data_IF_095578348902
#
_entry.id   IF_095578348902
#
_cell.length_a   1.000
_cell.length_b   1.000
_cell.length_c   1.000
_cell.angle_alpha   90.00
_cell.angle_beta   90.00
_cell.angle_gamma   90.00
#
_symmetry.space_group_name_H-M   'P 1'
#
loop_
_entity.id
_entity.type
_entity.pdbx_description
1 polymer ?
#
# COMPACT_ATOMS: atom_id res chain seq x y z
N UNK A 1 15.03 -15.66 -16.70
CA UNK A 1 13.35 -16.11 -17.24
C UNK A 1 13.06 -15.09 -16.73
N UNK A 2 11.95 -14.37 -17.13
CA UNK A 2 10.87 -13.42 -17.05
C UNK A 2 9.38 -14.03 -15.39
N UNK A 3 9.49 -13.24 -14.78
CA UNK A 3 8.19 -12.99 -13.71
C UNK A 3 7.47 -12.12 -13.94
N UNK A 4 5.78 -12.58 -13.69
CA UNK A 4 4.71 -11.48 -13.83
C UNK A 4 3.40 -12.13 -12.74
N UNK A 5 3.58 -12.89 -12.04
CA UNK A 5 3.11 -13.52 -11.10
C UNK A 5 3.83 -13.88 -10.14
N UNK A 6 3.47 -14.09 -8.30
CA UNK A 6 4.04 -14.36 -7.45
C UNK A 6 5.12 -13.79 -6.95
N UNK A 7 5.43 -12.30 -7.27
CA UNK A 7 6.47 -11.50 -7.15
C UNK A 7 7.49 -11.63 -5.79
N UNK A 8 6.67 -11.21 -4.55
CA UNK A 8 6.67 -11.40 -3.78
C UNK A 8 7.12 -12.75 -2.84
N UNK A 9 6.66 -13.48 -3.23
CA UNK A 9 6.96 -14.96 -2.97
C UNK A 9 8.56 -15.77 -3.98
N UNK A 10 8.25 -15.32 -5.14
CA UNK A 10 10.12 -15.57 -5.97
C UNK A 10 11.09 -14.87 -5.37
N UNK A 11 10.71 -13.26 -4.54
CA UNK A 11 11.95 -12.90 -3.80
C UNK A 11 11.87 -13.61 -2.20
N UNK A 12 11.07 -14.01 -1.88
CA UNK A 12 11.64 -14.59 -0.39
C UNK A 12 11.29 -16.26 -0.17
N UNK A 13 11.19 -16.70 -1.18
CA UNK A 13 11.53 -18.44 -1.81
C UNK A 13 12.73 -18.70 -1.83
N UNK A 14 13.69 -17.85 -2.86
CA UNK A 14 14.80 -17.76 -3.59
C UNK A 14 16.37 -18.15 -2.27
N UNK A 15 15.94 -17.49 -1.10
CA UNK A 15 17.09 -17.22 0.18
C UNK A 15 17.09 -18.98 0.60
N UNK A 16 15.92 -19.64 0.75
CA UNK A 16 15.45 -20.96 1.30
C UNK A 16 15.93 -22.13 0.57
N UNK A 17 16.36 -21.90 -0.59
CA UNK A 17 17.21 -22.55 -1.65
C UNK A 17 18.46 -22.13 -2.07
N UNK A 18 19.24 -21.18 -1.60
CA UNK A 18 20.77 -20.77 -1.48
C UNK A 18 21.15 -20.68 -0.16
N UNK A 19 22.23 -21.34 -0.16
CA UNK A 19 23.36 -20.91 0.96
C UNK A 19 23.77 -19.31 0.70
N UNK A 20 22.88 -18.81 1.37
CA UNK A 20 23.36 -16.62 1.22
C UNK A 20 22.85 -16.27 2.70
N UNK A 21 23.68 -14.92 3.12
CA UNK A 21 23.69 -14.08 4.36
C UNK A 21 22.88 -12.90 4.36
N UNK A 22 22.86 -12.52 3.06
CA UNK A 22 22.19 -10.84 2.86
C UNK A 22 21.42 -11.09 1.90
N UNK A 23 20.22 -10.32 1.93
CA UNK A 23 19.15 -9.72 1.10
C UNK A 23 19.49 -8.78 0.37
N UNK A 24 19.66 -8.19 -0.61
CA UNK A 24 19.88 -5.88 -0.77
C UNK A 24 18.35 -6.01 -1.73
N UNK A 25 17.75 -5.44 -1.48
CA UNK A 25 17.02 -4.29 -1.90
C UNK A 25 16.92 -3.31 -2.42
N UNK A 26 17.10 -2.66 -3.72
CA UNK A 26 17.24 -1.06 -4.12
C UNK A 26 16.20 -1.21 -4.75
N UNK A 27 14.96 -0.33 -4.45
CA UNK A 27 13.66 0.16 -4.42
C UNK A 27 13.30 1.72 -4.89
N UNK A 28 12.81 2.14 -5.86
CA UNK A 28 12.37 3.31 -5.99
C UNK A 28 11.51 3.94 -4.92
N UNK A 29 10.40 3.07 -4.45
CA UNK A 29 9.49 3.54 -3.37
C UNK A 29 9.12 2.22 -2.50
N UNK A 30 9.10 2.22 -1.24
CA UNK A 30 9.35 0.66 -0.33
C UNK A 30 7.86 0.83 0.28
N UNK A 31 7.20 -0.03 0.37
CA UNK A 31 6.18 -0.33 1.64
C UNK A 31 6.34 -1.17 2.91
N UNK A 32 5.47 -1.08 3.62
CA UNK A 32 5.75 -1.69 4.98
C UNK A 32 5.91 -2.93 5.05
N UNK A 33 4.66 -3.47 3.92
CA UNK A 33 4.02 -4.97 4.69
C UNK A 33 4.91 -5.84 4.26
N UNK A 34 5.92 -5.61 2.72
CA UNK A 34 7.11 -6.40 2.19
C UNK A 34 8.27 -6.22 3.25
N UNK A 35 8.27 -5.21 4.14
CA UNK A 35 9.08 -4.74 4.98
C UNK A 35 9.14 -5.72 6.43
N UNK A 36 7.79 -5.79 6.55
CA UNK A 36 7.48 -6.65 7.95
C UNK A 36 7.87 -8.53 7.37
N UNK A 37 7.47 -8.35 6.15
CA UNK A 37 7.86 -9.98 5.88
C UNK A 37 9.00 -10.43 6.06
N UNK A 38 10.21 -9.25 5.72
CA UNK A 38 11.68 -9.24 5.95
C UNK A 38 12.16 -10.09 7.53
N UNK A 39 11.23 -9.87 8.27
CA UNK A 39 10.85 -11.10 9.36
C UNK A 39 11.05 -12.66 9.35
N UNK A 40 10.64 -13.19 8.17
CA UNK A 40 10.04 -14.47 7.92
C UNK A 40 11.57 -15.18 7.15
N UNK A 41 12.67 -14.19 6.98
CA UNK A 41 13.70 -14.53 6.12
C UNK A 41 14.86 -15.79 7.53
N UNK A 42 15.15 -16.68 6.87
CA UNK A 42 16.26 -17.68 7.53
C UNK A 42 17.09 -16.40 8.54
N UNK A 43 17.41 -17.61 9.43
CA UNK A 43 18.01 -17.35 10.81
C UNK A 43 19.19 -16.76 10.32
N UNK A 44 20.07 -15.43 10.46
CA UNK A 44 21.61 -15.44 10.29
C UNK A 44 21.53 -14.73 8.73
N UNK A 45 20.28 -14.45 7.88
CA UNK A 45 19.98 -13.68 6.93
C UNK A 45 19.62 -12.22 7.03
N UNK A 46 20.61 -11.43 6.56
CA UNK A 46 20.19 -9.88 6.68
C UNK A 46 19.60 -9.32 5.64
N UNK A 47 19.13 -8.25 5.79
CA UNK A 47 18.55 -7.69 4.56
C UNK A 47 18.75 -6.30 4.64
N UNK A 48 19.27 -5.39 3.48
CA UNK A 48 19.53 -4.15 3.34
C UNK A 48 18.05 -3.59 2.72
N UNK A 49 17.44 -2.64 2.80
CA UNK A 49 16.55 -2.16 2.29
C UNK A 49 16.98 -0.71 1.80
N UNK A 50 16.92 -0.33 0.55
CA UNK A 50 17.00 1.25 0.19
C UNK A 50 15.95 1.67 -0.36
N UNK A 51 15.29 2.55 0.42
CA UNK A 51 14.55 3.88 -0.43
C UNK A 51 14.98 4.49 -1.57
N UNK A 52 14.94 4.89 -2.65
CA UNK A 52 15.72 5.54 -3.81
C UNK A 52 14.91 6.35 -4.41
N UNK A 53 13.73 6.96 -4.31
CA UNK A 53 13.03 8.11 -4.37
C UNK A 53 13.05 9.51 -3.47
N UNK A 54 13.74 9.29 -2.61
CA UNK A 54 14.00 9.64 -1.13
C UNK A 54 14.52 11.14 -1.61
N UNK A 55 15.59 11.33 -1.83
CA UNK A 55 16.53 12.44 -2.91
C UNK A 55 15.76 13.22 -4.00
N UNK A 56 14.53 12.32 -4.30
CA UNK A 56 13.64 13.31 -5.06
C UNK A 56 12.18 14.15 -4.28
N UNK A 57 11.99 12.76 -3.97
CA UNK A 57 10.54 13.52 -3.30
C UNK A 57 10.12 13.27 -1.68
N UNK A 58 11.31 13.29 -0.68
CA UNK A 58 11.37 13.15 0.41
C UNK A 58 10.78 12.36 0.85
N UNK A 59 10.25 11.76 2.38
CA UNK A 59 9.49 11.03 2.79
C UNK A 59 8.32 11.63 3.26
N UNK A 60 7.09 10.95 3.29
CA UNK A 60 5.75 11.49 4.10
C UNK A 60 6.43 10.68 5.68
N UNK A 61 5.41 12.24 6.52
CA UNK A 61 5.59 11.22 7.79
C UNK A 61 5.28 10.31 8.27
N UNK A 62 4.50 9.73 7.57
CA UNK A 62 3.15 8.75 8.30
C UNK A 62 4.23 7.77 7.63
N UNK A 63 4.79 7.39 6.53
CA UNK A 63 5.80 6.22 6.05
C UNK A 63 6.98 6.27 7.27
N UNK A 64 8.03 7.30 6.68
CA UNK A 64 8.67 7.49 7.50
C UNK A 64 8.86 7.36 8.79
N UNK A 65 7.70 7.39 10.02
CA UNK A 65 7.61 6.91 11.14
C UNK A 65 7.53 5.66 10.95
N UNK A 66 6.53 4.84 10.24
CA UNK A 66 6.67 3.36 10.38
C UNK A 66 7.84 2.52 9.80
N UNK A 67 8.55 3.41 9.06
CA UNK A 67 9.35 2.64 8.73
C UNK A 67 10.77 2.38 9.78
N UNK A 68 10.84 4.16 10.69
CA UNK A 68 11.60 4.00 11.85
C UNK A 68 11.18 2.80 12.94
N UNK A 69 9.70 2.45 12.75
CA UNK A 69 9.26 1.41 14.03
C UNK A 69 9.68 0.07 13.26
N UNK A 70 9.76 -0.12 12.11
CA UNK A 70 10.37 -1.33 11.56
C UNK A 70 12.07 -1.65 11.50
N UNK A 71 12.63 -1.01 11.76
CA UNK A 71 14.00 -0.71 11.82
C UNK A 71 14.30 -0.67 13.26
N UNK A 72 13.73 -0.53 14.31
CA UNK A 72 13.86 -1.18 15.94
C UNK A 72 13.07 -2.39 15.63
N UNK A 73 12.09 -2.71 14.91
CA UNK A 73 11.63 -4.24 15.39
C UNK A 73 12.68 -5.30 14.49
N UNK A 74 12.92 -5.21 13.67
CA UNK A 74 13.87 -5.90 12.39
C UNK A 74 15.37 -6.00 13.12
N UNK A 75 16.48 -6.31 14.26
CA UNK A 75 17.53 -5.95 14.40
C UNK A 75 18.56 -6.54 12.88
N UNK A 76 18.17 -7.60 12.13
CA UNK A 76 18.21 -8.08 11.00
C UNK A 76 18.08 -7.29 9.78
N UNK A 77 17.24 -6.11 9.33
CA UNK A 77 17.19 -5.33 8.30
C UNK A 77 17.78 -4.19 8.60
N UNK A 78 18.85 -4.10 8.07
CA UNK A 78 19.35 -2.33 7.49
C UNK A 78 17.87 -1.38 6.63
N UNK A 79 17.54 0.31 7.37
CA UNK A 79 16.49 0.96 6.18
C UNK A 79 17.54 1.93 5.94
N UNK A 80 17.82 2.51 4.34
CA UNK A 80 18.92 3.59 4.23
C UNK A 80 17.50 4.04 3.28
N UNK A 81 17.83 5.48 2.72
CA UNK A 81 17.35 6.42 1.88
C UNK A 81 18.35 7.00 1.59
N UNK A 82 18.09 6.64 -0.22
CA UNK A 82 18.86 7.38 -1.05
C UNK A 82 18.96 9.00 -1.02
N UNK A 83 20.00 9.77 -0.87
CA UNK A 83 19.92 11.10 -0.89
C UNK A 83 20.14 11.76 -2.63
N UNK A 84 20.69 10.66 -3.59
CA UNK A 84 19.83 11.07 -5.01
C UNK A 84 18.81 10.21 -5.45
N UNK A 85 18.08 10.76 -6.43
CA UNK A 85 17.12 9.71 -6.98
C UNK A 85 17.56 8.59 -7.75
N UNK A 86 16.77 7.64 -7.01
CA UNK A 86 17.20 5.92 -7.50
C UNK A 86 15.67 5.43 -7.95
N UNK A 87 15.32 4.71 -8.93
CA UNK A 87 14.27 4.66 -9.53
C UNK A 87 14.19 3.10 -10.13
N UNK A 88 15.70 2.26 -9.74
CA UNK A 88 15.76 1.28 -9.90
C UNK A 88 14.69 -0.05 -9.30
N UNK A 89 14.80 -0.87 -9.84
CA UNK A 89 14.30 -1.98 -8.69
C UNK A 89 15.02 -3.32 -9.24
N UNK A 90 15.98 -3.63 -8.27
CA UNK A 90 17.07 -4.70 -8.23
C UNK A 90 16.64 -5.69 -6.50
N UNK A 91 17.01 -6.61 -6.60
CA UNK A 91 16.98 -7.36 -5.28
C UNK A 91 18.21 -8.61 -5.71
N UNK A 92 19.06 -8.61 -4.77
CA UNK A 92 20.00 -9.75 -4.90
C UNK A 92 20.36 -10.42 -3.80
N UNK A 93 20.86 -11.52 -3.82
CA UNK A 93 21.04 -12.06 -2.29
C UNK A 93 22.86 -12.41 -2.73
N UNK A 94 23.47 -12.48 -1.58
CA UNK A 94 24.52 -12.67 -1.10
C UNK A 94 24.88 -13.70 -0.80
N UNK A 95 26.41 -14.28 -0.32
CA UNK A 95 26.95 -15.32 0.78
C UNK A 95 28.75 -14.41 0.46
N UNK A 96 28.64 -13.95 1.77
CA UNK A 96 29.80 -12.79 1.95
C UNK A 96 29.89 -11.90 0.74
N UNK A 97 30.89 -11.39 -0.03
CA UNK A 97 30.66 -10.67 -0.91
C UNK A 97 30.66 -11.15 -2.99
N UNK A 98 30.08 -12.10 -2.42
CA UNK A 98 29.62 -12.74 -3.58
C UNK A 98 27.92 -12.52 -3.71
N UNK A 99 27.75 -12.47 -5.14
CA UNK A 99 26.22 -12.57 -5.66
C UNK A 99 25.90 -13.80 -6.14
N UNK A 100 24.88 -14.29 -5.24
CA UNK A 100 24.51 -15.60 -5.75
C UNK A 100 23.27 -15.41 -6.78
N UNK A 101 22.36 -14.79 -6.56
CA UNK A 101 21.03 -14.68 -7.45
C UNK A 101 20.68 -13.20 -7.41
N UNK A 102 20.31 -12.48 -8.59
CA UNK A 102 20.23 -11.73 -8.93
C UNK A 102 18.67 -10.89 -9.51
N UNK A 103 18.05 -10.71 -9.35
CA UNK A 103 16.72 -9.76 -10.67
C UNK A 103 16.59 -8.36 -10.23
N UNK A 104 16.02 -7.84 -11.68
CA UNK A 104 15.81 -6.65 -12.08
C UNK A 104 14.69 -6.43 -12.69
N UNK A 105 13.38 -5.18 -12.47
CA UNK A 105 12.50 -5.27 -13.10
C UNK A 105 11.66 -4.10 -12.85
N UNK A 106 10.67 -3.73 -13.31
CA UNK A 106 9.87 -2.52 -12.84
C UNK A 106 8.88 -2.89 -11.16
N UNK A 107 9.25 -3.93 -10.80
CA UNK A 107 8.26 -3.96 -9.23
C UNK A 107 9.00 -3.32 -8.08
N UNK A 108 8.08 -2.51 -7.42
CA UNK A 108 8.45 -1.59 -6.86
C UNK A 108 8.53 -2.27 -4.81
N UNK A 109 9.41 -2.27 -4.35
CA UNK A 109 9.31 -3.39 -2.55
C UNK A 109 8.46 -2.96 -2.28
N UNK A 110 7.05 -2.96 -2.37
CA UNK A 110 5.90 -2.92 -1.83
C UNK A 110 4.63 -3.69 -2.47
N UNK A 111 3.59 -3.11 -1.76
CA UNK A 111 2.05 -4.09 -1.91
C UNK A 111 1.80 -4.23 -3.23
N UNK A 112 1.61 -2.82 -3.86
CA UNK A 112 1.67 -2.65 -5.37
C UNK A 112 2.31 -3.48 -6.26
N UNK A 113 3.16 -2.96 -5.96
CA UNK A 113 4.24 -3.33 -6.76
C UNK A 113 4.44 -5.73 -6.84
N UNK A 114 4.61 -6.19 -5.30
CA UNK A 114 4.46 -6.95 -5.71
C UNK A 114 3.47 -8.20 -5.93
N UNK A 115 2.56 -7.46 -5.25
CA UNK A 115 1.14 -8.66 -5.04
C UNK A 115 0.34 -8.70 -6.02
N UNK A 116 0.45 -7.67 -7.10
CA UNK A 116 -0.79 -7.50 -8.06
C UNK A 116 -0.19 -8.32 -9.38
N UNK A 117 -0.48 -9.42 -9.83
CA UNK A 117 -0.04 -10.19 -10.95
C UNK A 117 -0.24 -9.79 -12.22
N UNK A 118 0.24 -9.29 -13.12
CA UNK A 118 -0.02 -9.11 -14.66
C UNK A 118 0.56 -7.43 -14.54
N UNK A 119 1.25 -6.62 -13.26
CA UNK A 119 1.05 -5.56 -13.17
C UNK A 119 2.50 -5.06 -13.44
N UNK A 120 3.16 -5.85 -13.02
CA UNK A 120 4.59 -5.37 -12.79
C UNK A 120 5.63 -6.82 -13.35
N UNK A 121 6.98 -6.64 -13.66
CA UNK A 121 7.60 -7.72 -13.44
C UNK A 121 8.77 -7.45 -13.25
N UNK A 122 9.64 -9.13 -12.88
CA UNK A 122 11.30 -8.57 -12.20
C UNK A 122 11.71 -10.06 -13.68
N UNK A 123 13.00 -10.00 -13.82
CA UNK A 123 13.93 -10.98 -14.59
C UNK A 123 14.71 -11.21 -13.76
N UNK A 124 15.62 -12.50 -13.77
CA UNK A 124 16.82 -13.36 -13.74
C UNK A 124 17.90 -12.54 -14.62
N UNK A 125 18.90 -11.96 -13.59
CA UNK A 125 20.34 -11.35 -14.27
C UNK A 125 21.41 -12.97 -14.78
N UNK A 126 22.04 -12.12 -15.87
CA UNK A 126 23.03 -13.52 -15.66
C UNK A 126 24.18 -12.83 -14.71
N UNK A 127 25.14 -14.29 -14.36
CA UNK A 127 25.93 -14.24 -13.81
C UNK A 127 27.04 -12.98 -14.38
N UNK A 128 27.30 -13.08 -15.47
CA UNK A 128 28.60 -12.06 -16.14
C UNK A 128 28.33 -10.37 -15.74
N UNK A 129 26.75 -9.76 -15.28
CA UNK A 129 26.56 -8.99 -14.87
C UNK A 129 26.44 -8.60 -13.57
N UNK A 130 26.94 -9.55 -12.57
CA UNK A 130 26.97 -9.18 -11.06
C UNK A 130 28.15 -8.39 -10.55
N UNK A 131 29.43 -8.74 -11.39
CA UNK A 131 30.14 -7.19 -10.94
C UNK A 131 29.92 -5.62 -11.15
N UNK A 132 28.86 -5.58 -12.18
CA UNK A 132 28.19 -4.32 -12.69
C UNK A 132 27.08 -3.80 -12.07
N UNK A 133 26.44 -5.02 -11.12
CA UNK A 133 25.37 -4.74 -9.44
C UNK A 133 25.81 -4.59 -9.04
N UNK A 134 26.97 -5.54 -8.76
CA UNK A 134 27.69 -4.82 -7.08
C UNK A 134 28.12 -3.27 -7.42
N UNK A 135 29.10 -2.83 -8.64
CA UNK A 135 29.24 -1.48 -8.66
C UNK A 135 28.57 -0.71 -8.61
N UNK A 136 27.24 -0.76 -9.04
CA UNK A 136 26.09 -0.05 -8.79
C UNK A 136 25.49 0.18 -7.70
N UNK A 137 25.15 -0.70 -6.35
CA UNK A 137 24.61 -1.12 -5.37
C UNK A 137 25.99 0.22 -4.68
N UNK A 138 27.04 -0.61 -4.48
CA UNK A 138 28.09 0.34 -4.43
C UNK A 138 28.14 1.95 -4.09
N UNK A 139 27.96 2.17 -5.59
CA UNK A 139 28.04 3.72 -5.52
C UNK A 139 26.54 3.93 -5.03
N UNK A 140 25.09 3.69 -5.47
CA UNK A 140 24.49 4.35 -4.28
C UNK A 140 24.29 4.09 -3.04
N UNK A 141 24.86 3.01 -2.00
CA UNK A 141 25.00 3.02 -1.15
C UNK A 141 25.98 4.20 -0.16
N UNK A 142 26.85 4.29 -0.87
CA UNK A 142 27.61 5.54 -0.65
C UNK A 142 26.99 6.89 -0.42
N UNK A 143 25.97 6.42 -1.21
CA UNK A 143 25.23 8.13 -0.95
C UNK A 143 23.78 7.64 -0.48
N UNK A 144 23.87 6.66 0.37
CA UNK A 144 22.63 6.44 1.57
C UNK A 144 22.80 7.56 2.79
N UNK A 145 21.49 7.59 3.42
CA UNK A 145 21.97 7.61 5.20
C UNK A 145 20.52 6.58 5.60
N UNK A 146 21.04 6.26 7.18
CA UNK A 146 20.33 5.65 7.83
C UNK A 146 18.63 6.05 7.94
N UNK A 147 17.97 5.74 8.14
CA UNK A 147 16.28 6.05 7.54
C UNK A 147 16.55 6.70 9.75
N UNK A 148 17.14 6.17 10.20
CA UNK A 148 17.51 6.99 11.54
C UNK A 148 18.19 8.50 11.77
N UNK A 149 18.89 8.83 10.47
CA UNK A 149 19.63 9.84 10.51
C UNK A 149 18.42 11.24 10.73
N UNK A 150 19.19 12.53 11.40
CA UNK A 150 18.76 13.02 12.00
C UNK A 150 18.64 14.43 10.97
N UNK A 151 19.50 14.48 9.94
CA UNK A 151 19.03 15.14 9.16
C UNK A 151 17.98 14.51 7.76
N UNK A 152 17.06 13.66 8.09
CA UNK A 152 16.21 13.24 6.90
C UNK A 152 15.15 13.76 6.82
N UNK A 153 14.65 14.36 5.63
CA UNK A 153 13.85 15.53 5.23
C UNK A 153 12.31 14.80 5.13
N UNK A 154 11.75 15.25 6.08
CA UNK A 154 10.44 14.54 6.46
C UNK A 154 8.82 15.68 6.13
N UNK A 155 8.48 15.42 4.63
CA UNK A 155 6.99 15.64 3.91
C UNK A 155 5.85 15.67 5.26
N UNK A 156 5.49 17.01 5.61
CA UNK A 156 4.46 16.67 6.33
C UNK A 156 3.20 16.07 5.17
N UNK A 157 2.11 15.49 5.82
CA UNK A 157 1.00 15.45 5.17
C UNK A 157 0.00 16.65 5.35
N UNK A 158 -0.60 17.37 4.19
CA UNK A 158 -1.92 18.51 4.62
C UNK A 158 -2.66 17.86 5.22
N UNK A 159 -3.00 18.62 6.62
CA UNK A 159 -4.37 18.38 7.43
C UNK A 159 -5.03 19.61 6.74
N UNK A 160 -6.52 19.28 6.27
CA UNK A 160 -7.52 20.37 6.40
C UNK A 160 -8.06 20.82 7.58
N UNK A 161 -8.12 22.00 7.35
CA UNK A 161 -8.50 22.23 8.90
C UNK A 161 -10.29 21.84 8.82
N UNK A 162 -10.55 21.60 10.46
CA UNK A 162 -11.52 20.93 10.71
C UNK A 162 -12.73 22.16 11.01
N UNK A 163 -12.49 22.99 11.03
CA UNK A 163 -14.01 23.97 10.97
C UNK A 163 -15.28 23.85 10.31
N UNK A 164 -15.12 23.55 9.45
CA UNK A 164 -16.37 23.32 9.05
C UNK A 164 -16.82 21.70 8.97
N UNK A 165 -18.13 21.67 9.37
CA UNK A 165 -18.80 20.63 9.54
C UNK A 165 -19.62 20.88 8.35
N UNK A 166 -19.17 21.37 7.28
CA UNK A 166 -19.90 21.93 6.16
C UNK A 166 -19.49 20.31 5.13
N UNK A 167 -19.92 19.75 4.36
CA UNK A 167 -20.57 17.93 4.21
C UNK A 167 -19.53 17.96 3.16
N UNK A 168 -18.89 19.30 2.01
CA UNK A 168 -18.55 19.10 0.77
C UNK A 168 -17.05 18.68 0.31
N UNK A 169 -17.14 17.81 -0.70
CA UNK A 169 -15.64 17.28 -1.13
C UNK A 169 -14.82 18.03 -1.06
N UNK A 170 -13.84 18.00 0.33
CA UNK A 170 -12.38 19.13 -0.37
C UNK A 170 -11.89 18.47 -1.21
N UNK A 171 -11.60 19.21 -2.87
CA UNK A 171 -11.18 18.45 -3.99
C UNK A 171 -10.32 19.94 -3.57
N UNK A 172 -9.43 19.91 -2.89
CA UNK A 172 -7.96 20.78 -2.64
C UNK A 172 -6.20 19.78 -1.91
N UNK A 173 -5.37 20.16 -2.87
CA UNK A 173 -4.25 19.72 -2.19
C UNK A 173 -4.33 18.23 -2.02
N UNK A 174 -4.16 17.27 -2.73
CA UNK A 174 -4.19 16.04 -2.94
C UNK A 174 -4.85 15.34 -1.71
N UNK A 175 -6.08 15.71 -1.09
CA UNK A 175 -6.95 15.36 0.02
C UNK A 175 -8.37 14.94 -0.59
N UNK A 176 -8.72 13.38 -0.29
CA UNK A 176 -9.95 13.59 -1.38
C UNK A 176 -10.51 12.88 0.37
N UNK A 177 -11.61 13.98 0.46
CA UNK A 177 -12.35 13.38 1.55
C UNK A 177 -13.61 12.89 0.94
N UNK A 178 -13.60 11.40 1.71
CA UNK A 178 -14.58 10.15 1.60
C UNK A 178 -15.87 10.44 2.12
N UNK A 179 -17.23 10.54 1.93
CA UNK A 179 -17.54 10.62 2.94
C UNK A 179 -18.79 9.39 3.31
N UNK A 180 -19.13 9.37 4.88
CA UNK A 180 -19.65 7.51 4.80
C UNK A 180 -21.07 7.91 4.83
N UNK A 181 -21.66 9.34 4.91
CA UNK A 181 -23.17 9.83 4.58
C UNK A 181 -23.52 9.63 2.75
N UNK A 182 -24.24 8.86 2.67
CA UNK A 182 -25.32 9.36 1.61
C UNK A 182 -25.92 10.64 1.24
N UNK A 183 -26.73 10.64 0.02
CA UNK A 183 -27.03 11.97 -0.77
C UNK A 183 -28.50 12.26 0.08
N UNK A 184 -28.99 12.05 0.95
CA UNK A 184 -29.60 12.02 2.33
C UNK A 184 -29.55 12.08 3.68
N UNK A 185 -27.61 12.19 3.37
CA UNK A 185 -27.33 12.65 4.53
C UNK A 185 -27.80 11.17 6.24
N UNK A 186 -27.51 10.49 5.20
CA UNK A 186 -27.71 8.89 6.31
C UNK A 186 -26.72 8.04 6.37
N UNK A 187 -26.20 7.51 7.30
CA UNK A 187 -25.34 6.04 7.24
C UNK A 187 -26.60 5.40 6.47
N UNK A 188 -25.56 4.89 5.21
CA UNK A 188 -26.55 3.45 4.57
C UNK A 188 -26.15 2.42 5.42
N UNK A 189 -27.42 1.71 5.63
CA UNK A 189 -27.87 0.16 7.01
C UNK A 189 -27.33 -0.82 6.22
N UNK A 190 -26.82 -1.08 5.21
CA UNK A 190 -26.57 -2.12 4.16
C UNK A 190 -25.58 -1.99 2.79
N UNK A 191 -24.28 -0.89 3.44
CA UNK A 191 -23.91 -0.48 2.55
C UNK A 191 -22.39 -0.03 3.18
N UNK A 192 -21.20 0.64 3.20
CA UNK A 192 -20.15 1.13 3.23
C UNK A 192 -19.72 0.63 4.91
N UNK A 193 -20.20 1.47 5.32
CA UNK A 193 -19.74 0.56 7.10
C UNK A 193 -20.45 -0.29 7.33
N UNK A 194 -22.04 -0.18 7.05
CA UNK A 194 -22.57 -1.32 7.36
C UNK A 194 -22.74 -2.98 6.52
N UNK A 195 -22.05 -2.84 5.63
CA UNK A 195 -21.90 -4.35 4.30
C UNK A 195 -21.94 -5.33 4.91
N UNK A 196 -21.69 -5.54 6.03
CA UNK A 196 -22.02 -6.57 6.90
C UNK A 196 -23.02 -7.24 7.34
N UNK A 197 -24.17 -5.73 7.16
CA UNK A 197 -25.42 -6.18 7.48
C UNK A 197 -26.64 -6.05 6.32
N UNK A 198 -25.51 -6.05 5.16
CA UNK A 198 -26.43 -6.71 3.83
C UNK A 198 -27.28 -7.95 3.48
N UNK A 199 -26.57 -8.96 4.48
CA UNK A 199 -27.64 -10.17 4.20
C UNK A 199 -26.57 -10.78 2.52
N UNK A 200 -26.75 -11.85 2.61
CA UNK A 200 -25.86 -12.79 1.51
C UNK A 200 -24.45 -13.32 1.89
N UNK A 201 -23.51 -13.29 1.05
CA UNK A 201 -22.09 -13.22 1.33
C UNK A 201 -21.05 -12.74 2.32
N UNK A 202 -21.71 -12.13 2.84
CA UNK A 202 -20.96 -11.21 4.18
C UNK A 202 -20.57 -11.63 5.38
N UNK A 203 -19.56 -11.12 5.77
CA UNK A 203 -19.31 -11.58 7.18
C UNK A 203 -19.27 -10.10 7.86
N UNK A 204 -20.19 -10.69 9.30
CA UNK A 204 -20.02 -9.65 10.41
C UNK A 204 -19.18 -8.53 10.46
N UNK A 205 -19.28 -7.16 10.35
CA UNK A 205 -18.78 -6.27 10.50
C UNK A 205 -17.89 -5.80 8.98
N UNK A 206 -18.29 -6.67 8.17
CA UNK A 206 -17.73 -6.37 6.63
C UNK A 206 -17.72 -4.84 6.35
N UNK A 207 -16.55 -3.89 6.19
CA UNK A 207 -16.97 -2.69 5.49
C UNK A 207 -16.04 -2.36 4.73
N UNK A 208 -16.47 -1.43 4.14
CA UNK A 208 -15.48 -0.88 2.62
C UNK A 208 -16.53 0.95 3.03
N UNK A 209 -15.27 1.87 1.80
CA UNK A 209 -15.27 2.93 1.69
C UNK A 209 -15.49 3.03 0.55
N UNK A 210 -16.60 3.69 0.44
CA UNK A 210 -17.04 3.79 -1.08
C UNK A 210 -16.06 4.93 -1.77
N UNK A 211 -15.96 4.70 -3.32
CA UNK A 211 -15.07 5.53 -4.11
C UNK A 211 -16.13 5.75 -5.10
N UNK A 212 -16.61 7.00 -5.37
CA UNK A 212 -17.63 7.83 -6.57
C UNK A 212 -16.69 8.17 -7.69
N UNK A 213 -17.05 8.34 -8.73
CA UNK A 213 -16.92 9.02 -10.04
C UNK A 213 -15.93 10.42 -10.14
N UNK A 214 -16.81 11.09 -8.97
CA UNK A 214 -16.11 12.25 -8.60
C UNK A 214 -15.03 12.45 -8.08
N UNK A 215 -14.64 11.31 -7.23
CA UNK A 215 -13.68 11.50 -6.18
C UNK A 215 -12.47 10.54 -7.41
N UNK A 216 -12.78 10.00 -8.81
CA UNK A 216 -11.66 9.43 -9.73
C UNK A 216 -11.63 10.76 -10.40
N UNK A 217 -12.36 11.49 -10.56
CA UNK A 217 -12.04 12.46 -11.76
C UNK A 217 -11.54 13.34 -11.57
N UNK A 218 -11.38 13.93 -9.74
CA UNK A 218 -10.69 15.02 -9.55
C UNK A 218 -9.29 14.42 -8.74
N UNK A 219 -8.96 12.85 -8.74
CA UNK A 219 -8.04 12.11 -7.98
C UNK A 219 -7.37 11.13 -9.01
N UNK A 220 -7.01 11.29 -10.47
CA UNK A 220 -7.01 10.24 -11.14
C UNK A 220 -5.84 9.36 -10.63
N UNK A 221 -4.27 9.97 -9.96
CA UNK A 221 -3.59 9.28 -9.71
C UNK A 221 -3.31 8.30 -8.45
N UNK A 222 -5.01 8.40 -7.47
CA UNK A 222 -5.03 7.93 -6.47
C UNK A 222 -5.87 6.84 -6.58
N UNK A 223 -6.75 7.11 -7.62
CA UNK A 223 -7.92 5.78 -7.93
C UNK A 223 -7.63 5.48 -9.48
N UNK A 224 -6.60 4.91 -9.74
CA UNK A 224 -6.31 4.68 -11.20
C UNK A 224 -7.42 3.77 -11.67
N UNK A 225 -7.52 3.74 -13.24
CA UNK A 225 -8.02 2.67 -13.75
C UNK A 225 -7.65 1.48 -13.14
N UNK A 226 -8.70 0.28 -13.11
CA UNK A 226 -8.01 -1.11 -13.24
C UNK A 226 -7.31 -1.03 -14.89
N UNK A 227 -6.30 -2.09 -14.78
CA UNK A 227 -6.09 -2.49 -16.29
C UNK A 227 -6.86 -3.81 -16.15
N UNK A 228 -7.10 -3.74 -17.22
CA UNK A 228 -8.03 -4.98 -18.71
C UNK A 228 -6.52 -5.50 -19.28
N UNK A 229 -6.57 -7.03 -18.68
CA UNK A 229 -5.49 -7.88 -19.65
C UNK A 229 -6.52 -8.44 -20.55
N UNK A 230 -6.44 -7.85 -21.81
CA UNK A 230 -7.96 -8.55 -22.97
C UNK A 230 -6.69 -9.48 -23.18
N UNK A 231 -7.51 -10.96 -22.99
CA UNK A 231 -7.22 -11.79 -23.75
C UNK A 231 -6.74 -12.63 -23.52
N UNK A 232 -6.47 -12.67 -21.77
CA UNK A 232 -6.37 -13.66 -20.73
C UNK A 232 -7.61 -14.03 -20.02
N UNK A 233 -8.22 -14.76 -20.19
CA UNK A 233 -9.80 -15.35 -19.38
C UNK A 233 -9.18 -15.50 -18.43
N UNK A 234 -9.07 -14.61 -17.31
CA UNK A 234 -9.16 -15.25 -16.09
C UNK A 234 -10.20 -15.45 -15.22
N UNK A 235 -10.90 -17.06 -15.92
CA UNK A 235 -12.24 -17.48 -15.17
C UNK A 235 -11.68 -18.75 -14.31
N UNK A 236 -12.40 -18.41 -13.33
CA UNK A 236 -12.41 -18.97 -11.92
C UNK A 236 -12.52 -20.49 -12.36
N UNK A 237 -12.32 -21.04 -11.01
CA UNK A 237 -13.23 -22.76 -11.81
C UNK A 237 -14.39 -22.73 -11.81
N UNK A 238 -15.50 -21.61 -11.48
CA UNK A 238 -16.95 -21.52 -11.35
C UNK A 238 -17.38 -20.56 -12.83
N UNK A 239 -16.67 -20.69 -13.75
CA UNK A 239 -16.91 -19.65 -15.08
C UNK A 239 -17.17 -18.29 -14.76
N UNK A 240 -16.65 -17.81 -13.60
CA UNK A 240 -17.28 -16.39 -13.64
C UNK A 240 -15.59 -15.69 -13.83
N UNK A 241 -15.33 -14.26 -14.24
CA UNK A 241 -13.97 -13.69 -14.37
C UNK A 241 -13.28 -13.11 -12.96
N UNK A 242 -12.59 -13.50 -12.54
CA UNK A 242 -11.57 -12.98 -11.22
C UNK A 242 -11.75 -11.72 -11.70
N UNK A 243 -11.98 -11.01 -10.66
CA UNK A 243 -11.99 -9.69 -10.68
C UNK A 243 -10.62 -9.15 -10.08
N UNK A 244 -9.85 -9.07 -10.61
CA UNK A 244 -8.49 -8.17 -10.55
C UNK A 244 -8.98 -7.30 -9.83
N UNK A 245 -8.24 -6.98 -8.19
CA UNK A 245 -8.42 -6.18 -7.46
C UNK A 245 -6.86 -5.48 -7.01
N UNK A 246 -6.84 -4.03 -6.89
CA UNK A 246 -5.20 -4.09 -7.01
C UNK A 246 -5.19 -3.88 -5.37
N UNK A 247 -3.72 -4.59 -4.53
CA UNK A 247 -3.82 -4.68 -3.17
C UNK A 247 -3.03 -2.85 -3.10
N UNK A 248 -2.84 -2.36 -1.81
CA UNK A 248 -2.41 -1.06 -1.32
C UNK A 248 -2.16 -1.43 -0.10
N UNK A 249 -1.62 -0.81 0.46
CA UNK A 249 -1.20 -0.21 1.75
C UNK A 249 -2.16 0.93 2.53
N UNK A 250 -2.55 0.53 3.70
CA UNK A 250 -3.33 1.77 4.33
C UNK A 250 -2.63 2.30 5.81
N UNK A 251 -2.00 3.19 6.12
CA UNK A 251 -1.99 4.21 7.08
C UNK A 251 -2.49 4.99 7.47
N UNK A 252 -2.88 4.54 8.84
CA UNK A 252 -4.34 5.39 9.42
C UNK A 252 -3.38 6.29 10.08
N UNK A 253 -4.19 7.11 10.88
CA UNK A 253 -3.39 8.38 11.46
C UNK A 253 -3.43 8.15 12.97
N UNK A 254 -3.54 6.93 13.61
CA UNK A 254 -2.59 6.33 14.88
C UNK A 254 -1.93 5.58 14.60
N UNK A 255 -1.19 5.22 13.38
CA UNK A 255 0.02 4.39 12.83
C UNK A 255 -0.57 3.19 12.79
N UNK A 256 -1.85 2.52 12.74
CA UNK A 256 -1.99 1.70 12.11
C UNK A 256 -2.11 1.54 10.78
N UNK A 257 -1.24 -0.49 10.29
CA UNK A 257 -1.44 -0.02 9.37
C UNK A 257 -1.37 -1.50 8.93
N UNK A 258 -2.42 -1.14 7.40
CA UNK A 258 -3.51 -2.79 6.88
C UNK A 258 -3.12 -2.88 5.31
N UNK A 259 -3.41 -3.89 4.73
CA UNK A 259 -3.43 -4.11 3.67
C UNK A 259 -4.70 -3.63 2.93
N UNK A 260 -4.54 -2.90 2.20
CA UNK A 260 -5.81 -2.62 1.19
C UNK A 260 -6.64 -3.14 0.24
N UNK A 261 -7.63 -2.96 -0.23
CA UNK A 261 -8.18 -3.34 -1.59
C UNK A 261 -8.41 -2.36 -2.40
N UNK A 262 -8.66 -1.94 -3.32
CA UNK A 262 -9.34 -1.09 -4.33
C UNK A 262 -9.69 -2.21 -4.97
N UNK A 263 -11.02 -2.36 -4.93
CA UNK A 263 -11.76 -2.91 -5.65
C UNK A 263 -13.53 -2.82 -6.39
N UNK A 264 -13.89 -3.36 -7.45
CA UNK A 264 -15.31 -3.44 -7.60
C UNK A 264 -15.06 -2.76 -8.57
N UNK A 265 -16.38 -2.01 -9.30
CA UNK A 265 -16.34 -1.95 -10.97
C UNK A 265 -17.11 -0.53 -11.23
N UNK A 266 -16.42 0.58 -11.39
CA UNK A 266 -17.34 1.77 -12.07
C UNK A 266 -17.17 1.80 -13.61
N UNK A 267 -17.78 1.74 -14.54
CA UNK A 267 -17.60 1.89 -15.46
C UNK A 267 -17.48 3.12 -16.17
N UNK A 268 -16.11 4.18 -16.68
CA UNK A 268 -16.92 5.44 -17.12
C UNK A 268 -16.95 5.67 -18.78
N UNK A 269 -17.99 6.08 -18.71
CA UNK A 269 -18.59 6.13 -20.55
C UNK A 269 -17.67 6.95 -21.36
N UNK A 270 -16.84 8.37 -20.61
CA UNK A 270 -16.21 9.27 -21.44
C UNK A 270 -15.04 8.73 -21.88
N UNK A 271 -14.20 7.61 -21.14
CA UNK A 271 -12.74 7.20 -21.29
C UNK A 271 -12.96 5.35 -21.97
N UNK A 272 -13.86 5.15 -21.62
CA UNK A 272 -14.18 3.73 -21.72
C UNK A 272 -13.58 2.69 -20.62
N UNK A 273 -12.99 3.63 -19.75
CA UNK A 273 -11.97 2.71 -18.91
C UNK A 273 -12.64 2.34 -17.66
N UNK A 274 -12.50 1.61 -16.71
CA UNK A 274 -13.12 0.78 -15.08
C UNK A 274 -12.21 1.20 -14.24
N UNK A 275 -12.63 1.46 -13.12
CA UNK A 275 -11.98 2.43 -12.00
C UNK A 275 -12.36 1.64 -10.75
N UNK A 276 -12.00 1.50 -9.73
CA UNK A 276 -12.29 0.67 -8.23
C UNK A 276 -13.56 0.87 -8.06
N UNK A 277 -14.22 0.63 -7.00
CA UNK A 277 -15.81 1.53 -6.84
C UNK A 277 -15.56 1.44 -5.62
N UNK A 278 -14.61 1.15 -4.50
CA UNK A 278 -14.36 0.69 -3.05
C UNK A 278 -13.20 0.91 -2.70
N UNK A 279 -12.64 1.01 -1.64
CA UNK A 279 -11.78 0.66 -0.69
C UNK A 279 -12.00 0.02 0.32
N UNK A 280 -11.35 -1.19 0.53
CA UNK A 280 -11.84 -2.25 1.65
C UNK A 280 -9.95 -2.56 2.21
N UNK A 281 -10.45 -3.75 2.91
CA UNK A 281 -8.96 -4.26 3.63
C UNK A 281 -8.83 -5.36 3.54
N UNK A 282 -7.82 -6.23 3.13
CA UNK A 282 -7.60 -7.79 2.62
C UNK A 282 -6.45 -8.38 4.02
N UNK A 283 -6.98 -9.53 3.70
CA UNK A 283 -8.15 -10.34 3.02
C UNK A 283 -9.03 -10.79 3.05
N UNK A 284 -9.67 -9.48 4.26
CA UNK A 284 -11.06 -9.71 4.74
C UNK A 284 -11.40 -8.28 4.67
N UNK A 285 -12.72 -7.81 4.31
CA UNK A 285 -13.58 -6.71 4.70
C UNK A 285 -13.44 -6.33 6.06
N UNK A 286 -14.12 -7.41 6.91
CA UNK A 286 -14.15 -6.99 8.39
C UNK A 286 -13.15 -6.44 9.22
N UNK A 287 -11.68 -6.04 8.66
CA UNK A 287 -10.56 -5.99 9.57
C UNK A 287 -10.59 -4.44 9.55
N UNK A 288 -10.65 -3.95 8.35
CA UNK A 288 -10.85 -2.03 8.36
C UNK A 288 -12.30 -2.02 8.85
N UNK A 289 -13.55 -2.79 8.93
CA UNK A 289 -14.84 -2.67 9.43
C UNK A 289 -14.67 -2.82 11.25
N UNK A 290 -14.02 -3.52 11.46
CA UNK A 290 -13.10 -3.99 13.08
C UNK A 290 -13.11 -2.67 13.43
N UNK A 291 -11.40 -2.31 12.53
CA UNK A 291 -10.96 -1.09 13.14
C UNK A 291 -11.56 0.42 13.56
N UNK A 292 -12.49 0.63 12.45
CA UNK A 292 -13.36 1.63 12.39
C UNK A 292 -14.74 1.38 13.60
N UNK A 293 -15.12 0.27 14.32
CA UNK A 293 -16.18 0.04 15.05
C UNK A 293 -15.12 0.56 16.01
N UNK A 294 -14.26 -0.56 16.50
CA UNK A 294 -13.21 0.05 17.93
C UNK A 294 -13.03 1.52 17.90
N UNK A 295 -12.54 2.20 16.81
CA UNK A 295 -12.51 3.80 17.12
C UNK A 295 -13.83 4.56 17.38
N UNK A 296 -15.13 4.14 16.84
CA UNK A 296 -16.06 4.62 17.27
C UNK A 296 -16.74 4.47 18.42
N UNK A 297 -16.03 3.45 19.13
CA UNK A 297 -16.58 2.71 20.48
C UNK A 297 -17.95 1.58 20.01
N UNK A 298 -17.86 1.37 19.46
CA UNK A 298 -19.18 0.30 19.12
C UNK A 298 -18.93 -1.36 18.67
N UNK A 299 -19.72 -1.91 18.80
CA UNK A 299 -19.78 -3.32 18.63
C UNK A 299 -19.48 -3.85 17.50
N UNK A 300 -18.80 -5.13 16.91
CA UNK A 300 -19.24 -5.51 15.28
C UNK A 300 -20.54 -6.02 15.28
N UNK A 301 -21.34 -6.22 15.76
CA UNK A 301 -23.18 -6.31 15.62
C UNK A 301 -23.60 -4.80 15.61
N UNK A 302 -22.68 -3.55 15.96
CA UNK A 302 -23.79 -2.79 15.81
C UNK A 302 -24.01 -2.22 14.47
N UNK A 303 -25.03 -1.54 14.14
CA UNK A 303 -24.97 -0.84 12.56
C UNK A 303 -24.86 1.04 13.25
N UNK A 304 -24.07 1.36 12.31
CA UNK A 304 -23.41 2.64 12.95
C UNK A 304 -24.10 3.46 11.84
N UNK A 305 -24.84 4.45 12.86
CA UNK A 305 -25.19 5.78 12.50
C UNK A 305 -24.79 7.07 12.48
N UNK A 306 -25.44 8.10 11.93
CA UNK A 306 -25.46 9.33 12.02
C UNK A 306 -24.90 9.63 13.39
N UNK A 307 -25.27 8.98 14.16
CA UNK A 307 -25.64 9.63 15.79
C UNK A 307 -24.11 9.36 16.02
N UNK A 308 -23.66 7.92 15.67
CA UNK A 308 -22.27 7.06 16.32
C UNK A 308 -20.98 8.16 15.95
N UNK A 309 -21.16 8.40 14.37
CA UNK A 309 -20.23 9.44 13.93
C UNK A 309 -20.54 11.21 14.52
N UNK A 310 -21.27 11.14 14.59
CA UNK A 310 -21.80 12.44 15.20
C UNK A 310 -20.89 12.70 17.21
N UNK A 311 -21.14 11.11 17.54
CA UNK A 311 -20.52 11.26 18.97
C UNK A 311 -19.18 11.15 18.54
N UNK A 312 -18.71 10.69 17.51
CA UNK A 312 -17.15 10.66 17.07
C UNK A 312 -16.68 11.87 16.82
N UNK A 313 -17.34 12.84 16.42
CA UNK A 313 -16.99 14.17 15.97
C UNK A 313 -16.45 14.16 14.14
N UNK A 314 -16.78 12.74 13.42
CA UNK A 314 -16.73 13.13 11.62
C UNK A 314 -17.55 11.95 11.07
N UNK A 315 -17.72 12.40 10.17
CA UNK A 315 -18.71 11.91 9.20
C UNK A 315 -17.85 11.62 7.80
N UNK A 316 -16.70 11.68 7.89
CA UNK A 316 -16.04 11.29 6.40
C UNK A 316 -14.73 11.12 6.99
N UNK A 317 -13.92 10.13 5.89
CA UNK A 317 -12.55 10.13 6.01
C UNK A 317 -11.55 10.81 5.07
N UNK A 318 -10.60 11.53 5.13
CA UNK A 318 -9.49 12.22 4.45
C UNK A 318 -8.60 10.95 3.95
N UNK A 319 -8.54 11.08 2.55
CA UNK A 319 -7.55 9.73 1.90
C UNK A 319 -6.59 10.76 1.70
N UNK A 320 -5.18 9.86 1.14
CA UNK A 320 -3.96 10.79 0.98
C UNK A 320 -3.13 9.99 0.41
N UNK A 321 -2.88 9.94 -1.27
CA UNK A 321 -1.75 9.01 -1.75
C UNK A 321 -0.33 9.84 -1.14
N UNK A 322 0.39 9.02 -1.00
CA UNK A 322 1.71 9.74 0.36
C UNK A 322 3.04 8.90 -0.48
N UNK A 323 2.44 7.51 -1.18
CA UNK A 323 2.92 6.87 -2.00
C UNK A 323 2.72 6.14 -3.22
N UNK A 324 2.98 5.14 -4.01
CA UNK A 324 2.74 4.32 -4.94
C UNK A 324 2.10 3.49 -4.54
N UNK A 325 0.59 3.27 -4.48
CA UNK A 325 -0.17 2.32 -3.84
C UNK A 325 -0.10 2.29 -2.02
N UNK A 326 0.60 3.98 -1.70
CA UNK A 326 0.47 3.51 -0.26
C UNK A 326 -0.26 4.84 0.38
N UNK A 327 -1.23 5.17 0.92
CA UNK A 327 -2.52 5.91 1.59
C UNK A 327 -2.80 6.03 2.65
N UNK A 328 -2.25 7.39 3.00
CA UNK A 328 -2.42 7.94 4.78
C UNK A 328 -4.10 8.06 4.83
N UNK A 329 -4.70 7.16 5.81
CA UNK A 329 -5.89 7.46 5.94
C UNK A 329 -6.13 7.82 7.38
N UNK A 330 -6.76 9.39 7.19
CA UNK A 330 -6.93 10.47 8.48
C UNK A 330 -8.13 10.47 8.89
N UNK A 331 -8.39 9.89 10.03
CA UNK A 331 -9.88 9.38 10.50
C UNK A 331 -9.74 10.08 12.25
N UNK A 332 -8.57 10.85 12.49
CA UNK A 332 -8.56 11.59 13.67
C UNK A 332 -9.78 12.46 14.17
N UNK A 333 -9.76 12.97 14.91
CA UNK A 333 -10.79 14.09 15.61
C UNK A 333 -9.95 14.82 16.38
N UNK A 334 -10.33 16.22 16.20
CA UNK A 334 -9.64 16.96 17.28
C UNK A 334 -10.59 16.57 19.06
N UNK A 335 -9.65 16.53 19.94
CA UNK A 335 -10.26 16.12 21.20
C UNK A 335 -9.97 17.64 22.11
#
# INVERSE_FOLDING_TARGET
MLYYKDLEDRIFELPSALCVDCLTIVSGYVGIEPIKRLATLPVGVRATVIYGMYGSDNISAPLHKALIELQQKLPNVEILYSTIPVHSKIYFWNEGDHIRSALIGSANFSVSGLRNDYKEVLSDVEEKSFEDFKAYYDYVKERCLPCTDKSIKVRKVSKVSRNSVNQQPLLAKGICRASFLDRKGLVPKKSGLNWGCSGGHVKEGDAYIRITMDYIKTFPKMFPPKKYVDGIENINSTGRKNRENDEVELIWDDGTVMTGLLEGQNYNKLDGMVYPKQLSSSPNKSIMGEYLRKRLGVSMKHIITKTDLKKYGRYSIDISLIGEGIYYMDFSVNK
#
